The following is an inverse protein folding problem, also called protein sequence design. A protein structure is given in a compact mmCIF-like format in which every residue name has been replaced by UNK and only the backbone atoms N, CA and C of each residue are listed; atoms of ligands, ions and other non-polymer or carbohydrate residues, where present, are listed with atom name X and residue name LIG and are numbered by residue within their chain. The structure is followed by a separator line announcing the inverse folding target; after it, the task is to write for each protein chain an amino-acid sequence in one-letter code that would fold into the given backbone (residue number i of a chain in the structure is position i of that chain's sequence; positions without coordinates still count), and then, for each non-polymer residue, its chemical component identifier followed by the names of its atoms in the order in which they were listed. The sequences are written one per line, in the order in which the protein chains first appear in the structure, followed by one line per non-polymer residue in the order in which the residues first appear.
data_IF_953900550793
#
_entry.id   IF_953900550793
#
_cell.length_a   1.000
_cell.length_b   1.000
_cell.length_c   1.000
_cell.angle_alpha   90.00
_cell.angle_beta   90.00
_cell.angle_gamma   90.00
#
_symmetry.space_group_name_H-M   'P 1'
#
loop_
_entity.id
_entity.type
_entity.pdbx_description
1 polymer ?
#
# COMPACT_ATOMS: atom_id res chain seq x y z
N UNK A 1 -1.69 -1.12 -18.42
CA UNK A 1 -2.89 -1.94 -18.07
C UNK A 1 -3.85 -0.99 -18.06
N UNK A 2 -3.70 0.31 -17.14
CA UNK A 2 -5.09 1.22 -16.92
C UNK A 2 -5.74 1.61 -18.24
N UNK A 3 -6.66 1.71 -18.74
CA UNK A 3 -6.84 3.22 -19.58
C UNK A 3 -6.64 4.56 -19.26
N UNK A 4 -5.70 4.84 -20.26
CA UNK A 4 -5.62 6.78 -20.12
C UNK A 4 -6.30 7.42 -21.07
N UNK A 5 -7.01 7.04 -21.83
CA UNK A 5 -7.95 7.72 -22.84
C UNK A 5 -8.70 8.46 -22.48
N UNK A 6 -8.92 9.04 -21.13
CA UNK A 6 -9.41 10.25 -20.47
C UNK A 6 -8.77 10.41 -19.07
N UNK A 7 -7.62 10.93 -19.47
CA UNK A 7 -6.68 11.33 -17.98
C UNK A 7 -6.84 13.15 -18.19
N UNK A 8 -7.40 13.20 -17.50
CA UNK A 8 -7.37 15.07 -17.13
C UNK A 8 -6.27 15.75 -16.70
N UNK A 9 -5.54 16.89 -17.30
CA UNK A 9 -4.64 17.29 -16.52
C UNK A 9 -5.28 17.91 -15.31
N UNK A 10 -4.68 17.36 -13.89
CA UNK A 10 -5.27 17.95 -12.25
C UNK A 10 -5.59 16.47 -11.49
N UNK A 11 -5.77 15.25 -13.11
CA UNK A 11 -6.58 14.65 -12.18
C UNK A 11 -5.30 13.26 -12.10
N UNK A 12 -5.74 11.66 -11.52
CA UNK A 12 -4.77 11.39 -11.29
C UNK A 12 -5.54 9.56 -11.17
N UNK A 13 -4.28 8.81 -11.22
CA UNK A 13 -4.40 7.38 -11.45
C UNK A 13 -3.45 6.30 -10.27
N UNK A 14 -3.92 5.36 -9.99
CA UNK A 14 -3.16 3.97 -9.61
C UNK A 14 -2.62 3.60 -10.30
N UNK A 15 -1.80 3.42 -11.42
CA UNK A 15 -1.11 2.72 -12.32
C UNK A 15 -0.47 1.42 -11.71
N UNK A 16 -0.43 0.52 -12.66
CA UNK A 16 -0.20 -0.94 -12.59
C UNK A 16 0.88 -1.14 -13.56
N UNK A 17 1.44 -1.63 -13.79
CA UNK A 17 2.57 -2.43 -14.79
C UNK A 17 3.11 -3.43 -14.74
N UNK A 18 2.68 -4.13 -15.67
CA UNK A 18 2.87 -5.76 -15.15
C UNK A 18 3.96 -6.30 -16.43
N UNK A 19 4.22 -7.24 -15.89
CA UNK A 19 5.32 -8.16 -17.06
C UNK A 19 4.52 -9.01 -17.65
N UNK A 20 5.41 -10.01 -19.06
CA UNK A 20 4.79 -10.37 -19.97
C UNK A 20 4.03 -11.57 -19.45
N UNK A 21 4.19 -12.50 -18.28
CA UNK A 21 2.94 -13.44 -17.70
C UNK A 21 2.25 -12.74 -16.59
N UNK A 22 2.10 -11.24 -17.12
CA UNK A 22 1.05 -10.74 -15.78
C UNK A 22 1.04 -10.18 -14.56
N UNK A 23 2.03 -11.03 -14.24
CA UNK A 23 2.42 -10.47 -12.60
C UNK A 23 3.02 -8.79 -12.35
N UNK A 24 2.82 -8.22 -11.16
CA UNK A 24 3.16 -6.91 -11.26
C UNK A 24 4.56 -6.49 -11.51
N UNK A 25 4.88 -5.57 -11.81
CA UNK A 25 6.47 -5.11 -11.39
C UNK A 25 6.43 -4.24 -11.21
N UNK A 26 5.33 -2.99 -11.10
CA UNK A 26 5.55 -1.67 -10.17
C UNK A 26 3.96 -1.32 -10.45
N UNK A 27 3.29 -0.43 -9.30
CA UNK A 27 2.20 0.08 -8.75
C UNK A 27 2.40 1.68 -7.72
N UNK A 28 1.86 2.50 -8.37
CA UNK A 28 1.88 3.53 -7.88
C UNK A 28 0.95 4.74 -8.50
N UNK A 29 1.13 5.55 -7.69
CA UNK A 29 0.37 7.23 -8.26
C UNK A 29 0.88 7.74 -9.47
N UNK A 30 0.24 8.10 -10.51
CA UNK A 30 0.41 8.64 -11.32
C UNK A 30 -0.25 9.97 -11.44
N UNK A 31 0.12 11.26 -11.09
CA UNK A 31 -0.26 12.41 -11.35
C UNK A 31 0.11 13.18 -12.64
N UNK A 32 -1.49 13.44 -13.69
CA UNK A 32 -1.06 14.22 -14.80
C UNK A 32 -1.27 15.72 -14.59
N UNK A 33 0.33 16.57 -14.51
CA UNK A 33 0.03 17.81 -13.84
C UNK A 33 0.61 18.78 -15.43
N UNK A 34 0.91 18.35 -16.64
CA UNK A 34 0.56 19.11 -17.81
C UNK A 34 -0.25 18.29 -18.84
N UNK A 35 -0.04 18.77 -19.93
CA UNK A 35 -0.60 18.15 -21.32
C UNK A 35 0.38 16.85 -21.66
N UNK A 36 1.98 16.98 -21.19
CA UNK A 36 2.65 16.08 -21.40
C UNK A 36 3.55 15.95 -19.97
N UNK A 37 3.27 16.07 -19.05
CA UNK A 37 3.90 16.65 -17.89
C UNK A 37 3.61 15.17 -16.83
N UNK A 38 4.22 14.20 -16.08
CA UNK A 38 3.16 13.19 -15.39
C UNK A 38 4.33 13.57 -14.30
N UNK A 39 4.06 13.23 -12.80
CA UNK A 39 4.42 12.87 -11.33
C UNK A 39 3.86 12.04 -11.32
N UNK A 40 5.06 10.74 -10.64
CA UNK A 40 5.06 9.57 -10.02
C UNK A 40 5.41 9.18 -8.57
N UNK A 41 4.92 8.27 -7.93
CA UNK A 41 5.54 8.13 -7.06
C UNK A 41 5.19 6.17 -6.66
N UNK A 42 5.89 5.97 -6.40
CA UNK A 42 6.36 4.08 -6.20
C UNK A 42 6.27 3.78 -7.97
N UNK A 43 6.24 3.68 -8.53
CA UNK A 43 6.65 3.43 -10.30
C UNK A 43 8.18 3.23 -10.55
N UNK A 44 8.69 3.62 -9.92
CA UNK A 44 10.58 3.45 -9.79
C UNK A 44 10.95 2.33 -9.10
N UNK A 45 11.77 1.38 -9.42
CA UNK A 45 12.58 1.74 -10.73
C UNK A 45 12.27 0.89 -11.97
N UNK A 46 11.13 0.51 -11.65
CA UNK A 46 10.56 -0.19 -13.33
C UNK A 46 10.30 1.22 -14.55
N UNK A 47 9.51 2.23 -13.60
CA UNK A 47 9.82 3.67 -15.30
C UNK A 47 10.79 3.57 -15.82
N UNK A 48 11.69 4.03 -14.86
CA UNK A 48 13.39 4.61 -15.22
C UNK A 48 13.81 3.06 -15.88
N UNK A 49 13.58 1.99 -15.85
CA UNK A 49 14.33 1.65 -16.78
C UNK A 49 13.18 1.26 -18.08
N UNK A 50 12.18 1.19 -18.44
CA UNK A 50 11.39 1.45 -19.72
C UNK A 50 11.92 3.17 -20.14
N UNK A 51 12.30 4.00 -19.08
CA UNK A 51 12.61 5.34 -20.06
C UNK A 51 13.69 4.95 -20.56
N UNK A 52 14.98 4.48 -20.48
CA UNK A 52 15.72 4.12 -20.47
C UNK A 52 16.20 3.57 -21.59
N UNK A 53 15.39 2.65 -21.68
CA UNK A 53 15.31 1.38 -23.40
C UNK A 53 15.24 2.30 -24.64
N UNK A 54 14.47 3.67 -24.69
CA UNK A 54 14.78 4.92 -25.65
C UNK A 54 13.13 4.40 -26.60
N UNK A 55 12.84 3.28 -26.38
CA UNK A 55 11.38 3.25 -26.99
C UNK A 55 10.28 3.90 -26.89
N UNK A 56 10.35 5.24 -26.08
CA UNK A 56 9.27 6.15 -26.21
C UNK A 56 9.94 7.71 -26.26
N UNK A 57 9.14 8.56 -26.53
CA UNK A 57 9.65 9.91 -27.00
C UNK A 57 9.37 10.53 -25.53
N UNK A 58 10.06 9.91 -24.31
CA UNK A 58 10.09 10.70 -23.31
C UNK A 58 11.34 10.78 -22.36
N UNK A 59 11.26 12.00 -21.59
CA UNK A 59 12.17 12.33 -20.67
C UNK A 59 12.03 12.28 -18.97
N UNK A 60 12.79 11.46 -18.28
CA UNK A 60 12.33 10.66 -17.12
C UNK A 60 13.48 11.98 -16.38
N UNK A 61 12.75 12.25 -15.15
CA UNK A 61 13.75 12.61 -13.99
C UNK A 61 13.70 12.13 -12.66
N UNK A 62 14.58 11.57 -11.98
CA UNK A 62 14.21 11.36 -10.34
C UNK A 62 14.04 12.26 -9.54
N UNK A 63 12.96 12.49 -9.40
CA UNK A 63 12.39 13.47 -8.23
C UNK A 63 12.85 12.99 -6.56
N UNK A 64 13.05 11.67 -6.33
CA UNK A 64 13.37 10.90 -5.14
C UNK A 64 14.31 12.24 -3.99
N UNK A 65 13.78 12.47 -2.89
CA UNK A 65 14.23 13.14 -2.35
C UNK A 65 14.14 15.01 -2.34
N UNK A 66 13.99 15.07 -3.76
CA UNK A 66 13.05 16.41 -3.87
C UNK A 66 11.93 17.18 -3.59
N UNK A 67 10.77 15.84 -3.60
CA UNK A 67 9.53 16.61 -3.18
C UNK A 67 9.07 15.45 -1.80
N UNK A 68 8.30 16.38 -1.01
CA UNK A 68 7.61 15.84 -0.16
C UNK A 68 6.33 15.19 -0.27
N UNK A 69 6.07 14.46 0.94
CA UNK A 69 4.44 14.20 0.42
C UNK A 69 4.21 13.76 2.28
N UNK A 70 3.25 14.69 2.88
CA UNK A 70 2.24 14.44 3.76
C UNK A 70 0.70 14.11 3.20
N UNK A 71 -0.04 13.00 4.17
CA UNK A 71 -0.86 12.66 4.21
C UNK A 71 -1.73 12.88 5.34
N UNK A 72 -2.96 13.77 5.28
CA UNK A 72 -3.81 14.26 6.19
C UNK A 72 -5.03 12.81 6.16
N UNK A 73 -5.19 12.34 7.15
CA UNK A 73 -6.14 11.32 7.03
C UNK A 73 -7.32 11.49 8.51
N UNK A 74 -8.43 10.83 7.70
CA UNK A 74 -9.36 11.41 9.29
C UNK A 74 -10.90 11.80 8.74
N UNK A 75 -12.15 12.09 9.72
CA UNK A 75 -12.81 13.01 9.38
C UNK A 75 -12.81 14.48 9.35
N UNK A 76 -11.74 15.30 9.83
CA UNK A 76 -11.45 16.33 9.81
C UNK A 76 -10.36 16.75 8.96
N UNK A 77 -9.86 16.04 7.84
CA UNK A 77 -8.95 15.85 7.08
C UNK A 77 -9.03 17.47 6.43
N UNK A 78 -10.82 17.89 5.58
CA UNK A 78 -11.15 18.43 4.72
C UNK A 78 -10.35 19.62 5.35
N UNK A 79 -11.26 20.26 6.55
CA UNK A 79 -11.25 21.14 7.55
C UNK A 79 -9.83 21.42 7.59
N UNK A 80 -8.77 20.88 8.04
CA UNK A 80 -7.38 20.87 8.18
C UNK A 80 -6.69 21.46 7.18
N UNK A 81 -7.14 20.80 6.22
CA UNK A 81 -6.29 21.10 4.81
C UNK A 81 -6.73 22.87 4.62
N UNK A 82 -8.21 23.28 4.91
CA UNK A 82 -8.90 24.37 4.28
C UNK A 82 -8.85 25.23 4.85
N UNK A 83 -8.08 25.28 6.74
CA UNK A 83 -7.74 25.67 7.92
C UNK A 83 -5.62 25.97 7.17
N UNK A 84 -5.01 25.31 7.01
CA UNK A 84 -3.59 25.62 6.49
C UNK A 84 -3.62 26.15 5.03
N UNK A 85 -4.94 26.49 4.37
CA UNK A 85 -4.70 26.90 2.74
C UNK A 85 -5.31 28.54 2.63
N UNK A 86 -6.07 28.56 3.53
CA UNK A 86 -7.43 29.26 3.25
C UNK A 86 -8.14 29.23 1.97
N UNK A 87 -8.27 27.74 1.56
CA UNK A 87 -8.81 27.97 0.21
C UNK A 87 -10.09 27.29 0.44
N UNK A 88 -11.01 26.92 -0.23
CA UNK A 88 -12.14 25.61 -0.12
C UNK A 88 -11.69 24.75 -1.42
N UNK A 89 -12.03 23.39 -0.65
CA UNK A 89 -11.63 22.29 -1.39
C UNK A 89 -12.84 21.28 -1.43
N UNK A 90 -13.68 21.78 -1.66
CA UNK A 90 -15.26 21.43 -1.39
C UNK A 90 -15.50 20.32 -2.87
N UNK A 91 -15.14 21.09 -3.59
CA UNK A 91 -15.05 21.16 -5.40
C UNK A 91 -14.17 19.65 -5.85
N UNK A 92 -13.43 19.46 -5.09
CA UNK A 92 -12.17 18.21 -5.52
C UNK A 92 -12.60 17.23 -5.12
N UNK A 93 -12.96 16.46 -6.19
CA UNK A 93 -13.35 15.23 -6.31
C UNK A 93 -11.87 14.04 -5.93
N UNK A 94 -12.21 12.62 -5.90
CA UNK A 94 -11.53 11.87 -5.46
C UNK A 94 -10.52 11.52 -6.54
N UNK A 95 -9.35 11.29 -6.31
CA UNK A 95 -8.35 11.46 -7.40
C UNK A 95 -7.87 12.24 -8.27
N UNK A 96 -8.62 13.40 -7.69
CA UNK A 96 -7.96 14.84 -8.62
C UNK A 96 -7.04 15.79 -7.54
N UNK A 97 -6.49 16.60 -8.03
CA UNK A 97 -5.53 17.46 -7.39
C UNK A 97 -5.20 18.44 -8.22
N UNK A 98 -4.77 19.90 -6.94
CA UNK A 98 -4.50 21.01 -8.00
C UNK A 98 -3.34 21.91 -6.68
N UNK A 99 -3.11 23.00 -7.43
CA UNK A 99 -1.72 23.73 -6.98
C UNK A 99 -2.53 24.73 -5.94
N UNK A 100 -2.26 24.85 -4.75
CA UNK A 100 -2.45 25.58 -3.50
C UNK A 100 -1.08 26.09 -2.95
N UNK A 101 -1.46 26.97 -2.20
CA UNK A 101 -0.54 27.92 -1.02
C UNK A 101 -0.59 27.38 0.48
N UNK A 102 0.29 27.54 1.15
CA UNK A 102 0.05 26.93 2.65
C UNK A 102 1.46 28.19 3.39
N UNK A 103 1.16 29.58 4.00
CA UNK A 103 1.58 30.16 4.39
C UNK A 103 2.83 29.43 5.26
N UNK A 104 3.87 29.97 5.09
CA UNK A 104 5.22 29.67 6.55
C UNK A 104 4.58 30.19 7.67
N UNK A 105 4.83 29.14 8.39
CA UNK A 105 4.21 29.70 10.08
C UNK A 105 5.38 31.04 10.43
N UNK A 106 6.43 31.50 10.15
CA UNK A 106 7.16 32.62 11.00
C UNK A 106 7.04 33.44 9.67
N UNK A 107 7.31 33.34 8.36
CA UNK A 107 7.59 35.08 7.33
C UNK A 107 5.93 35.00 6.60
N UNK A 108 5.01 34.56 7.05
CA UNK A 108 3.53 34.34 6.37
C UNK A 108 4.21 34.32 4.70
N UNK A 109 5.06 33.59 4.36
CA UNK A 109 5.28 33.69 2.78
C UNK A 109 4.77 32.40 2.19
N UNK A 110 3.93 32.58 1.10
CA UNK A 110 3.44 31.49 0.43
C UNK A 110 4.37 30.28 -0.24
N UNK A 111 4.07 29.56 0.21
CA UNK A 111 4.70 28.21 -0.33
C UNK A 111 4.17 27.10 -0.88
N UNK A 112 4.46 27.23 -2.17
CA UNK A 112 4.08 26.13 -3.37
C UNK A 112 3.93 24.77 -2.82
N UNK A 113 2.31 24.76 -2.74
CA UNK A 113 1.47 22.76 -2.73
C UNK A 113 0.90 22.41 -3.08
N UNK A 114 1.05 21.36 -3.87
CA UNK A 114 -0.32 20.66 -4.28
C UNK A 114 -1.06 19.88 -3.40
N UNK A 115 -2.35 19.90 -3.51
CA UNK A 115 -3.10 19.42 -2.58
C UNK A 115 -3.80 18.39 -3.36
N UNK A 116 -3.81 16.92 -2.79
CA UNK A 116 -5.09 16.01 -3.60
C UNK A 116 -5.28 15.13 -3.04
N UNK A 117 -6.91 15.08 -3.35
CA UNK A 117 -8.14 14.07 -2.30
C UNK A 117 -7.63 12.69 -2.73
N UNK A 118 -6.57 12.50 -2.28
CA UNK A 118 -5.84 10.98 -1.97
C UNK A 118 -5.76 10.67 -0.63
N UNK A 119 -5.91 9.18 -0.52
CA UNK A 119 -5.33 8.84 0.74
C UNK A 119 -5.35 7.27 1.17
N UNK A 120 -4.39 6.60 1.61
CA UNK A 120 -4.52 4.80 1.85
C UNK A 120 -5.39 4.64 3.25
N UNK A 121 -5.73 5.38 3.99
CA UNK A 121 -6.18 5.63 5.25
C UNK A 121 -7.80 5.01 5.17
N UNK A 122 -8.22 4.47 4.10
CA UNK A 122 -9.64 4.38 3.74
C UNK A 122 -10.91 5.01 3.81
N UNK A 123 -10.27 5.78 4.82
CA UNK A 123 -11.65 7.37 4.94
C UNK A 123 -11.24 8.53 4.28
N UNK A 124 -11.90 10.17 4.55
CA UNK A 124 -11.52 11.41 4.01
C UNK A 124 -9.95 11.05 4.44
N UNK A 125 -9.11 11.63 3.37
CA UNK A 125 -8.09 11.83 3.44
C UNK A 125 -7.42 12.81 2.25
N UNK A 126 -6.43 13.64 2.80
CA UNK A 126 -6.04 14.77 1.49
C UNK A 126 -3.93 14.43 1.80
N UNK A 127 -3.67 14.28 0.34
CA UNK A 127 -2.30 14.54 0.08
C UNK A 127 -1.58 15.94 -0.03
N UNK A 128 -1.03 16.62 0.64
CA UNK A 128 -0.23 17.53 0.39
C UNK A 128 1.57 17.29 0.00
N UNK A 129 1.71 17.62 -1.06
CA UNK A 129 3.16 17.63 -1.85
C UNK A 129 3.44 18.82 -2.18
N UNK A 130 4.75 18.86 -1.95
CA UNK A 130 5.73 20.28 -2.44
C UNK A 130 7.33 19.96 -2.09
N UNK A 131 7.82 20.87 -2.27
CA UNK A 131 9.70 20.99 -2.65
C UNK A 131 10.13 20.56 -0.93
N UNK A 132 10.75 19.40 -0.99
CA UNK A 132 11.93 19.13 0.64
C UNK A 132 11.99 19.92 1.54
N UNK A 133 12.34 21.26 0.45
CA UNK A 133 12.88 22.45 1.27
C UNK A 133 11.70 22.89 2.48
N UNK A 134 10.54 23.19 1.62
CA UNK A 134 9.54 23.63 2.73
C UNK A 134 8.68 22.62 3.68
N UNK A 135 9.50 21.65 3.29
CA UNK A 135 8.64 20.33 3.90
C UNK A 135 8.33 20.23 6.28
N UNK A 136 9.48 21.23 6.84
CA UNK A 136 9.49 21.31 7.33
C UNK A 136 8.29 22.62 7.88
N UNK A 137 7.86 23.72 7.02
CA UNK A 137 7.46 24.51 7.26
C UNK A 137 5.89 24.35 7.32
N UNK A 138 5.71 23.37 5.90
CA UNK A 138 4.50 22.84 5.80
C UNK A 138 3.99 21.96 7.22
N UNK A 139 4.85 21.11 7.22
CA UNK A 139 4.21 20.69 8.47
C UNK A 139 3.62 21.19 9.56
N UNK A 140 4.82 22.02 10.03
CA UNK A 140 3.98 22.72 11.32
C UNK A 140 2.97 23.50 11.06
N UNK A 141 2.68 24.06 9.85
CA UNK A 141 1.89 24.94 8.98
C UNK A 141 0.17 23.51 9.24
N UNK A 142 0.40 22.67 8.84
CA UNK A 142 -0.63 21.38 8.64
C UNK A 142 -0.82 21.14 10.37
N UNK A 143 0.16 21.08 11.08
CA UNK A 143 0.09 20.55 12.39
C UNK A 143 -0.56 21.92 13.27
N UNK A 144 -0.02 22.75 12.77
CA UNK A 144 -1.37 24.03 13.72
C UNK A 144 -2.41 24.33 13.36
N UNK A 145 -2.81 24.28 12.09
CA UNK A 145 -4.09 24.07 11.20
C UNK A 145 -4.76 22.99 12.30
N UNK A 146 -4.62 21.95 12.44
CA UNK A 146 -4.88 20.85 12.86
C UNK A 146 -4.96 20.86 14.42
N UNK A 147 -4.91 21.56 15.12
CA UNK A 147 -4.55 21.50 16.37
C UNK A 147 -6.07 21.41 17.35
N UNK A 148 -7.08 22.09 16.75
CA UNK A 148 -8.39 22.28 17.31
C UNK A 148 -9.80 21.37 16.50
N UNK A 149 -8.87 20.42 15.47
CA UNK A 149 -9.60 19.04 15.30
C UNK A 149 -8.87 18.30 15.84
N UNK A 150 -7.97 18.17 16.66
CA UNK A 150 -7.27 17.04 17.07
C UNK A 150 -6.13 16.33 16.48
N UNK A 151 -5.70 16.78 15.33
CA UNK A 151 -4.60 15.89 14.70
C UNK A 151 -3.45 15.16 15.32
N UNK A 152 -2.96 14.26 14.73
CA UNK A 152 -2.17 13.60 15.80
C UNK A 152 -1.34 12.67 14.78
N UNK A 153 -0.09 12.48 15.17
CA UNK A 153 1.39 12.17 14.68
C UNK A 153 0.56 10.77 14.22
N UNK A 154 1.22 10.44 13.19
CA UNK A 154 0.83 8.74 12.63
C UNK A 154 2.56 8.45 12.60
N UNK A 155 3.10 7.12 13.10
CA UNK A 155 4.35 6.68 13.04
C UNK A 155 4.32 5.49 12.37
N UNK A 156 5.30 5.45 11.56
CA UNK A 156 5.87 3.82 10.68
C UNK A 156 4.96 2.85 10.74
N UNK A 157 5.40 2.51 12.15
CA UNK A 157 4.66 0.98 12.57
C UNK A 157 3.24 0.98 12.60
N UNK A 158 2.63 2.23 12.53
CA UNK A 158 1.15 2.02 12.31
C UNK A 158 0.87 2.77 10.74
N UNK A 159 1.48 2.93 10.21
CA UNK A 159 1.01 3.10 9.02
C UNK A 159 0.67 1.99 7.86
N UNK A 160 1.42 0.40 8.25
CA UNK A 160 1.04 -0.21 7.39
C UNK A 160 -0.48 -0.98 7.72
N UNK A 161 -0.90 -0.80 8.99
CA UNK A 161 -2.16 -0.61 9.12
C UNK A 161 -2.99 -0.09 7.96
N UNK A 162 -3.03 0.84 7.89
CA UNK A 162 -4.04 2.01 7.04
C UNK A 162 -4.54 0.80 5.36
N UNK A 163 -2.98 0.24 4.94
CA UNK A 163 -3.75 -0.65 4.08
C UNK A 163 -3.64 -2.37 4.45
N UNK A 164 -3.52 -2.65 6.04
CA UNK A 164 -4.13 -3.88 5.71
C UNK A 164 -5.71 -3.73 6.52
N UNK A 165 -5.82 -3.06 7.05
CA UNK A 165 -7.48 -2.75 7.67
C UNK A 165 -8.15 -2.50 6.22
N UNK A 166 -7.39 -1.40 5.66
CA UNK A 166 -8.32 -0.89 4.56
C UNK A 166 -8.38 -2.39 3.22
N UNK A 167 -7.48 -3.18 3.11
CA UNK A 167 -7.58 -4.29 2.52
C UNK A 167 -6.84 -3.47 1.15
N UNK A 168 -5.85 -2.96 1.18
CA UNK A 168 -5.15 -2.51 0.21
C UNK A 168 -3.62 -2.89 -0.09
N UNK A 169 -3.52 -3.94 -1.03
CA UNK A 169 -1.94 -4.45 -0.43
C UNK A 169 -1.09 -3.73 -1.11
N UNK A 170 0.12 -3.92 -0.43
CA UNK A 170 1.16 -2.82 -0.86
C UNK A 170 2.13 -3.40 -1.16
N UNK A 171 2.67 -3.09 -2.40
CA UNK A 171 3.95 -3.67 -2.61
C UNK A 171 5.38 -3.62 -1.39
N UNK A 172 5.93 -4.78 -1.31
CA UNK A 172 6.80 -4.67 -0.46
C UNK A 172 6.48 -4.95 1.14
N UNK A 173 5.17 -4.82 1.35
CA UNK A 173 4.44 -5.13 2.61
C UNK A 173 3.48 -6.66 2.47
N UNK A 174 2.55 -6.64 1.50
CA UNK A 174 1.57 -7.79 1.26
C UNK A 174 2.53 -8.57 0.06
N UNK A 175 3.23 -8.13 -1.19
CA UNK A 175 3.77 -8.70 -2.39
C UNK A 175 4.76 -8.17 -2.94
N UNK A 176 5.70 -9.11 -3.48
CA UNK A 176 6.83 -8.36 -3.68
C UNK A 176 6.81 -8.16 -5.43
N UNK A 177 7.49 -7.58 -6.36
CA UNK A 177 7.84 -6.66 -7.65
C UNK A 177 7.84 -8.34 -7.90
N UNK A 178 7.27 -8.88 -9.43
CA UNK A 178 8.04 -9.88 -9.87
C UNK A 178 9.50 -9.43 -10.92
N UNK A 179 9.89 -8.51 -10.47
CA UNK A 179 11.54 -8.43 -10.53
C UNK A 179 12.83 -9.91 -11.15
N UNK A 180 12.34 -10.75 -10.60
CA UNK A 180 13.13 -11.83 -10.78
C UNK A 180 12.92 -12.51 -12.06
N UNK A 181 11.25 -12.23 -12.45
CA UNK A 181 10.81 -12.63 -13.93
C UNK A 181 11.20 -11.63 -15.56
N UNK A 182 12.34 -10.87 -15.14
CA UNK A 182 12.83 -9.87 -15.95
C UNK A 182 14.16 -9.54 -16.04
N UNK A 183 15.02 -10.48 -16.77
CA UNK A 183 16.28 -10.20 -16.84
C UNK A 183 17.20 -8.87 -17.31
N UNK A 184 16.32 -8.42 -17.91
CA UNK A 184 16.50 -7.30 -18.72
C UNK A 184 16.52 -5.88 -18.14
N UNK A 185 15.45 -6.19 -16.88
CA UNK A 185 15.12 -5.03 -15.97
C UNK A 185 16.46 -5.23 -14.82
N UNK A 186 16.65 -6.72 -14.56
CA UNK A 186 17.68 -6.72 -13.51
C UNK A 186 18.82 -6.40 -14.24
N UNK A 187 18.86 -6.85 -14.82
CA UNK A 187 20.59 -6.21 -15.84
C UNK A 187 20.62 -4.28 -15.96
N UNK A 188 19.57 -3.87 -15.97
CA UNK A 188 19.70 -2.37 -15.68
C UNK A 188 19.49 -2.08 -14.41
N UNK A 189 19.01 -2.97 -13.48
CA UNK A 189 19.42 -2.57 -11.94
C UNK A 189 20.82 -3.16 -11.50
N UNK A 190 21.63 -3.88 -12.53
CA UNK A 190 23.22 -4.67 -12.00
C UNK A 190 23.07 -5.18 -10.75
N UNK A 191 22.00 -5.75 -10.49
CA UNK A 191 21.93 -6.76 -9.85
C UNK A 191 20.86 -8.15 -9.84
N UNK A 192 21.62 -9.47 -9.74
CA UNK A 192 21.34 -10.85 -10.13
C UNK A 192 19.83 -11.47 -9.50
N UNK A 193 19.40 -11.99 -9.61
CA UNK A 193 17.96 -12.69 -9.31
C UNK A 193 17.60 -12.95 -7.74
N UNK A 194 19.57 -13.75 -7.63
CA UNK A 194 19.47 -14.45 -6.11
C UNK A 194 19.46 -12.80 -5.11
N UNK A 195 20.15 -11.77 -5.72
CA UNK A 195 20.31 -10.66 -4.73
C UNK A 195 19.54 -9.79 -4.62
N UNK A 196 18.35 -9.90 -5.62
CA UNK A 196 17.46 -8.48 -5.41
C UNK A 196 16.16 -8.77 -4.39
N UNK A 197 16.48 -9.88 -3.89
CA UNK A 197 15.51 -10.30 -2.57
C UNK A 197 16.54 -11.08 -1.62
N UNK A 198 17.16 -10.59 -0.76
CA UNK A 198 18.18 -11.16 -0.19
C UNK A 198 17.49 -11.89 1.20
N UNK A 199 16.17 -11.87 1.43
CA UNK A 199 15.19 -12.13 2.55
C UNK A 199 14.09 -11.97 2.18
N UNK A 200 14.09 -13.59 2.73
CA UNK A 200 12.27 -13.93 2.12
C UNK A 200 11.85 -14.81 3.32
N UNK A 201 11.26 -14.03 4.79
CA UNK A 201 10.73 -14.77 5.89
C UNK A 201 9.60 -14.99 5.84
N UNK A 202 8.90 -16.01 6.93
CA UNK A 202 7.34 -16.55 7.13
C UNK A 202 8.08 -18.12 6.63
N UNK A 203 6.93 -18.55 6.48
CA UNK A 203 7.07 -20.26 6.56
C UNK A 203 6.68 -20.50 5.39
N UNK A 204 6.66 -19.60 4.34
CA UNK A 204 6.36 -19.90 2.94
C UNK A 204 7.26 -20.35 1.55
N UNK A 205 8.89 -20.26 2.94
CA UNK A 205 10.09 -20.50 2.67
C UNK A 205 10.60 -19.41 1.28
N UNK A 206 11.69 -19.68 0.68
CA UNK A 206 12.50 -18.61 -0.03
C UNK A 206 12.06 -18.88 -1.77
N UNK A 207 11.08 -19.29 -1.75
CA UNK A 207 10.47 -19.47 -3.13
C UNK A 207 9.82 -17.88 -3.58
N UNK A 208 10.13 -17.28 -4.30
CA UNK A 208 9.80 -15.85 -4.63
C UNK A 208 8.47 -16.00 -5.45
N UNK A 209 8.03 -16.84 -5.71
CA UNK A 209 7.41 -17.14 -6.78
C UNK A 209 5.77 -16.64 -6.11
N UNK A 210 6.03 -17.53 -4.95
CA UNK A 210 4.88 -17.31 -3.81
C UNK A 210 4.28 -15.61 -3.51
N UNK A 211 4.98 -15.15 -3.73
CA UNK A 211 4.98 -13.43 -3.46
C UNK A 211 4.48 -12.64 -4.64
N UNK A 212 4.43 -13.35 -6.25
CA UNK A 212 4.15 -12.85 -7.07
C UNK A 212 2.48 -12.66 -7.35
N UNK A 213 2.06 -12.02 -7.78
CA UNK A 213 0.77 -11.54 -8.19
C UNK A 213 0.48 -11.01 -9.70
N UNK A 214 -0.45 -11.18 -10.11
CA UNK A 214 -1.42 -10.62 -11.07
C UNK A 214 -2.72 -9.57 -10.33
N UNK A 215 -2.94 -8.60 -11.31
CA UNK A 215 -3.86 -7.22 -10.61
C UNK A 215 -4.68 -8.20 -10.07
N UNK A 216 -5.52 -9.07 -10.71
CA UNK A 216 -6.87 -9.73 -10.38
C UNK A 216 -6.79 -10.15 -8.81
N UNK A 217 -5.64 -11.02 -8.24
CA UNK A 217 -5.47 -11.40 -7.27
C UNK A 217 -4.73 -10.65 -5.70
N UNK A 218 -4.90 -9.38 -6.62
CA UNK A 218 -4.44 -8.37 -5.57
C UNK A 218 -5.97 -7.50 -5.32
N UNK A 219 -7.19 -7.56 -6.06
CA UNK A 219 -8.45 -7.26 -6.26
C UNK A 219 -8.50 -6.06 -6.84
N UNK A 220 -7.51 -5.95 -7.84
CA UNK A 220 -7.25 -5.12 -8.54
C UNK A 220 -7.76 -5.18 -10.10
N UNK A 221 -8.67 -6.55 -10.35
CA UNK A 221 -9.13 -6.67 -11.76
C UNK A 221 -10.05 -5.06 -12.47
N UNK A 222 -10.58 -4.72 -11.24
CA UNK A 222 -11.35 -3.91 -12.15
C UNK A 222 -10.78 -2.66 -12.46
N UNK A 223 -9.46 -1.97 -12.64
CA UNK A 223 -8.44 -1.29 -13.34
C UNK A 223 -7.96 -2.08 -14.61
N UNK A 224 -8.14 -3.51 -14.84
CA UNK A 224 -7.98 -3.46 -15.83
C UNK A 224 -8.76 -3.41 -17.10
N UNK A 225 -8.15 -2.71 -17.95
CA UNK A 225 -8.66 -2.59 -19.31
C UNK A 225 -8.42 -2.96 -20.36
N UNK A 226 -8.65 -4.13 -21.08
CA UNK A 226 -8.61 -4.79 -22.44
C UNK A 226 -8.98 -4.19 -23.54
N UNK A 227 -9.07 -2.32 -23.81
CA UNK A 227 -9.22 -1.33 -24.62
C UNK A 227 -7.92 -1.36 -25.45
N UNK A 228 -6.57 -1.52 -25.11
CA UNK A 228 -5.49 -1.06 -25.49
C UNK A 228 -4.59 -2.14 -25.37
N UNK A 229 -3.28 -1.80 -25.60
CA UNK A 229 -1.97 -3.09 -25.93
C UNK A 229 -1.76 -2.04 -24.54
N UNK A 230 -0.95 -3.29 -23.94
CA UNK A 230 -0.04 -3.06 -23.13
C UNK A 230 0.55 -4.77 -22.49
N UNK A 231 1.91 -4.45 -21.91
CA UNK A 231 2.60 -5.73 -21.24
C UNK A 231 1.73 -6.11 -20.15
N UNK A 232 1.93 -7.75 -20.47
CA UNK A 232 0.88 -8.62 -20.03
C UNK A 232 -0.51 -9.25 -20.72
N UNK A 233 -0.56 -8.31 -21.05
CA UNK A 233 -2.56 -8.31 -21.91
C UNK A 233 -2.92 -9.33 -21.99
N UNK A 234 -2.00 -10.72 -22.50
CA UNK A 234 -2.75 -11.82 -22.70
C UNK A 234 -2.67 -12.69 -22.20
N UNK A 235 -1.88 -12.44 -20.98
CA UNK A 235 -1.30 -13.73 -20.00
C UNK A 235 -2.64 -12.94 -19.03
N UNK A 236 -3.02 -12.45 -18.84
CA UNK A 236 -4.19 -11.70 -18.08
C UNK A 236 -5.53 -11.88 -18.41
N UNK A 237 -5.76 -11.97 -19.77
CA UNK A 237 -6.82 -12.64 -20.60
C UNK A 237 -6.70 -14.14 -20.69
N UNK A 238 -5.91 -14.83 -20.61
CA UNK A 238 -5.69 -16.37 -20.80
C UNK A 238 -5.89 -16.89 -19.17
N UNK A 239 -5.48 -16.16 -17.87
CA UNK A 239 -5.43 -16.88 -16.95
C UNK A 239 -6.71 -15.96 -15.84
N UNK A 240 -7.57 -17.20 -15.37
CA UNK A 240 -8.48 -16.48 -14.33
C UNK A 240 -8.09 -15.84 -13.04
N UNK A 241 -7.85 -14.82 -12.36
CA UNK A 241 -7.51 -15.02 -10.78
C UNK A 241 -8.01 -16.45 -10.14
N UNK A 242 -6.88 -17.22 -9.35
CA UNK A 242 -6.82 -18.13 -8.83
C UNK A 242 -7.05 -18.00 -7.45
N UNK A 243 -6.65 -16.54 -7.02
CA UNK A 243 -6.75 -16.48 -5.43
C UNK A 243 -7.42 -15.23 -5.27
N UNK A 244 -7.97 -14.80 -4.31
CA UNK A 244 -8.64 -13.57 -3.62
C UNK A 244 -8.04 -13.20 -2.48
N UNK A 245 -7.78 -11.80 -2.56
CA UNK A 245 -7.69 -11.09 -1.00
C UNK A 245 -9.01 -11.04 0.17
N UNK A 246 -8.46 -11.49 1.34
CA UNK A 246 -9.03 -11.61 2.49
C UNK A 246 -8.29 -10.82 3.55
N UNK A 247 -8.93 -10.69 4.35
CA UNK A 247 -8.34 -10.34 5.77
C UNK A 247 -8.64 -11.57 6.70
N UNK A 248 -7.07 -11.94 7.19
CA UNK A 248 -7.52 -13.00 8.36
C UNK A 248 -7.17 -12.58 9.46
N UNK A 249 -8.06 -12.91 10.42
CA UNK A 249 -8.14 -13.06 12.19
C UNK A 249 -7.75 -13.56 12.68
N UNK A 250 -6.83 -13.60 13.25
CA UNK A 250 -5.76 -14.67 13.95
C UNK A 250 -6.36 -15.17 15.36
N UNK A 251 -6.42 -16.16 15.92
CA UNK A 251 -6.79 -16.76 17.18
C UNK A 251 -5.93 -16.02 18.83
N UNK A 252 -6.58 -15.62 19.35
CA UNK A 252 -5.76 -14.75 19.89
C UNK A 252 -4.90 -15.71 21.31
N UNK A 253 -5.63 -17.05 21.74
CA UNK A 253 -4.73 -17.93 22.21
C UNK A 253 -3.62 -18.43 21.85
N UNK A 254 -3.35 -18.87 20.51
CA UNK A 254 -2.03 -18.97 19.65
C UNK A 254 -1.27 -18.12 19.48
N UNK A 255 -1.53 -17.09 19.50
CA UNK A 255 -0.60 -15.46 19.28
C UNK A 255 -0.36 -15.34 20.45
N UNK A 256 -0.80 -15.49 21.70
CA UNK A 256 -0.11 -15.54 23.02
C UNK A 256 0.79 -16.65 23.40
N UNK A 257 0.49 -17.81 22.49
CA UNK A 257 1.10 -19.19 23.02
C UNK A 257 2.73 -18.84 22.27
N UNK A 258 2.90 -18.05 21.35
CA UNK A 258 3.86 -17.61 20.96
C UNK A 258 4.76 -16.37 21.80
N UNK A 259 3.94 -15.87 22.23
CA UNK A 259 4.80 -14.80 23.24
C UNK A 259 5.20 -15.79 24.40
N UNK A 260 4.51 -16.13 25.02
CA UNK A 260 4.55 -17.38 25.83
C UNK A 260 5.55 -18.21 25.86
N UNK A 261 6.23 -18.72 24.59
CA UNK A 261 6.74 -19.64 23.95
C UNK A 261 8.42 -19.25 24.07
N UNK A 262 8.49 -17.45 24.24
CA UNK A 262 10.16 -16.69 24.23
C UNK A 262 10.67 -17.19 26.05
N UNK A 263 9.74 -17.16 26.55
CA UNK A 263 9.75 -17.71 28.11
C UNK A 263 10.10 -19.12 28.42
N UNK A 264 10.17 -20.31 27.61
CA UNK A 264 10.35 -22.01 27.83
C UNK A 264 11.45 -22.28 27.10
N UNK A 265 12.51 -22.38 27.12
CA UNK A 265 13.91 -23.01 27.19
C UNK A 265 13.76 -23.68 25.88
N UNK A 266 14.46 -23.85 24.95
CA UNK A 266 14.32 -25.10 23.79
C UNK A 266 12.90 -24.86 22.95
N UNK A 267 11.71 -24.42 23.05
CA UNK A 267 10.17 -24.37 22.51
C UNK A 267 10.28 -22.79 21.55
N UNK A 268 11.02 -22.03 21.78
CA UNK A 268 10.94 -20.70 21.61
C UNK A 268 10.76 -20.82 19.56
N UNK A 269 9.44 -20.60 19.61
CA UNK A 269 8.77 -20.14 18.00
C UNK A 269 9.41 -18.15 17.35
N UNK A 270 9.67 -18.27 16.70
CA UNK A 270 10.00 -17.10 15.58
C UNK A 270 9.63 -15.85 16.73
N UNK A 271 10.27 -15.11 16.72
CA UNK A 271 9.54 -13.50 17.48
C UNK A 271 8.66 -12.98 17.35
N UNK A 272 7.92 -13.10 17.33
CA UNK A 272 6.67 -11.79 17.10
C UNK A 272 6.67 -10.47 16.97
N UNK A 273 6.84 -9.48 16.22
CA UNK A 273 7.26 -8.48 16.56
C UNK A 273 5.59 -7.48 16.90
N UNK A 274 5.52 -6.58 17.79
CA UNK A 274 4.38 -5.72 17.77
C UNK A 274 4.49 -4.30 17.89
N UNK A 275 3.73 -3.23 17.48
CA UNK A 275 1.88 -4.49 16.50
C UNK A 275 2.54 -4.93 15.44
N UNK A 276 3.46 -4.99 14.77
CA UNK A 276 4.01 -4.89 12.96
C UNK A 276 4.90 -4.64 12.96
N UNK A 277 5.46 -6.06 11.81
CA UNK A 277 7.09 -6.29 11.33
C UNK A 277 7.43 -4.63 11.12
N UNK A 278 8.46 -4.04 11.02
CA UNK A 278 9.24 -2.85 10.07
C UNK A 278 8.62 -3.54 8.76
N UNK A 279 7.87 -2.32 8.03
CA UNK A 279 7.66 -2.43 6.54
C UNK A 279 8.74 -1.92 5.92
N UNK A 280 9.40 -0.60 6.25
CA UNK A 280 10.50 -0.08 5.79
C UNK A 280 11.74 0.01 6.99
N UNK A 281 13.09 0.01 6.25
CA UNK A 281 14.09 -0.39 6.85
C UNK A 281 14.93 0.32 5.96
N UNK A 282 16.00 1.47 6.49
CA UNK A 282 17.34 2.10 5.22
C UNK A 282 18.05 0.81 4.11
N UNK A 283 17.70 -0.40 4.57
CA UNK A 283 18.57 -0.91 3.99
C UNK A 283 17.80 -2.65 3.28
N UNK A 284 16.25 -2.28 3.80
CA UNK A 284 15.41 -3.57 3.10
C UNK A 284 14.60 -3.80 3.48
N UNK A 285 13.56 -3.85 2.31
CA UNK A 285 11.79 -3.85 2.19
C UNK A 285 11.41 -5.66 2.19
N UNK A 286 11.17 -5.92 3.19
CA UNK A 286 10.79 -7.37 3.41
C UNK A 286 9.15 -7.67 3.52
N UNK A 287 9.17 -8.76 2.58
CA UNK A 287 8.10 -9.26 2.48
C UNK A 287 7.80 -10.62 3.44
N UNK A 288 7.40 -10.50 4.90
CA UNK A 288 7.30 -11.81 5.75
C UNK A 288 5.46 -12.44 4.78
N UNK A 289 6.01 -13.63 4.26
CA UNK A 289 4.84 -14.11 3.72
C UNK A 289 4.61 -15.93 4.79
N UNK A 290 3.65 -16.33 5.26
CA UNK A 290 3.47 -17.54 5.99
C UNK A 290 2.14 -18.07 5.30
N UNK A 291 2.74 -19.29 4.52
CA UNK A 291 1.71 -20.21 4.15
C UNK A 291 0.33 -21.09 5.10
N UNK A 292 -0.63 -20.51 4.02
CA UNK A 292 -2.03 -20.46 5.02
C UNK A 292 -2.75 -22.34 4.37
N UNK A 293 -2.76 -22.61 5.32
CA UNK A 293 -3.45 -24.00 5.36
C UNK A 293 -4.94 -24.04 5.66
N UNK A 294 -5.46 -25.11 4.69
CA UNK A 294 -7.20 -25.68 5.08
C UNK A 294 -7.31 -27.02 5.08
N UNK A 295 -7.38 -28.05 6.09
CA UNK A 295 -7.69 -28.95 6.80
C UNK A 295 -6.14 -29.73 6.13
N UNK A 296 -4.71 -29.16 6.70
CA UNK A 296 -3.84 -29.46 6.27
C UNK A 296 -3.08 -29.09 5.19
N UNK A 297 -3.71 -28.75 4.10
CA UNK A 297 -3.41 -27.89 2.54
C UNK A 297 -3.02 -26.80 2.29
N UNK A 298 -2.30 -26.88 1.75
CA UNK A 298 -1.48 -25.05 1.51
C UNK A 298 -2.63 -24.70 0.31
N UNK A 299 -3.58 -23.46 0.76
CA UNK A 299 -4.21 -22.71 -0.12
C UNK A 299 -4.19 -21.30 -0.50
N UNK A 300 -2.84 -20.72 0.33
CA UNK A 300 -2.47 -19.52 -0.52
C UNK A 300 -1.62 -18.82 0.83
N UNK A 301 -1.18 -17.58 0.86
CA UNK A 301 0.20 -16.97 1.66
C UNK A 301 -0.78 -15.92 2.21
N UNK A 302 -0.18 -15.83 3.98
CA UNK A 302 -0.97 -14.40 4.88
C UNK A 302 0.34 -13.61 4.87
N UNK A 303 0.52 -12.63 4.79
CA UNK A 303 1.40 -11.14 4.57
C UNK A 303 0.85 -9.92 5.20
N UNK A 304 1.93 -9.04 5.49
CA UNK A 304 1.54 -7.51 6.47
C UNK A 304 0.52 -8.19 7.44
N UNK A 305 1.32 -9.29 9.04
CA UNK A 305 0.58 -8.86 9.79
C UNK A 305 0.99 -7.95 10.79
N UNK A 306 -0.30 -7.66 11.38
CA UNK A 306 -0.06 -6.51 12.49
C UNK A 306 -1.22 -6.65 13.40
N UNK A 307 -1.07 -5.82 14.41
CA UNK A 307 -2.30 -5.88 15.28
C UNK A 307 -2.98 -4.54 15.19
N UNK A 308 -4.44 -4.78 14.94
CA UNK A 308 -4.97 -3.62 15.01
C UNK A 308 -5.78 -3.04 16.58
N UNK A 309 -5.42 -1.80 17.07
CA UNK A 309 -5.97 -1.29 18.05
C UNK A 309 -7.62 -1.15 17.93
N UNK A 310 -8.33 -0.97 16.58
CA UNK A 310 -9.82 -0.55 16.40
C UNK A 310 -10.22 -1.97 16.59
N UNK A 311 -9.90 -3.17 16.16
CA UNK A 311 -10.61 -3.95 16.35
C UNK A 311 -9.94 -5.49 17.05
N UNK A 312 -9.01 -4.49 18.01
CA UNK A 312 -8.46 -5.28 19.09
C UNK A 312 -7.89 -7.09 18.48
N UNK A 313 -7.48 -6.86 17.41
CA UNK A 313 -7.39 -8.35 17.31
C UNK A 313 -5.90 -8.56 16.11
N UNK A 314 -5.02 -9.59 16.18
CA UNK A 314 -3.62 -9.80 15.02
C UNK A 314 -5.05 -9.84 13.97
N UNK A 315 -4.24 -9.22 12.89
CA UNK A 315 -4.63 -9.19 11.32
C UNK A 315 -3.95 -9.44 10.75
N UNK A 316 -4.10 -9.95 9.01
CA UNK A 316 -2.95 -10.15 8.17
C UNK A 316 -3.99 -9.81 7.12
N UNK A 317 -3.53 -9.40 6.06
CA UNK A 317 -3.93 -9.86 4.39
C UNK A 317 -3.41 -11.05 3.99
N UNK A 318 -4.28 -11.56 3.67
CA UNK A 318 -4.09 -13.37 2.99
C UNK A 318 -4.64 -12.85 1.35
N UNK A 319 -3.94 -13.81 0.25
CA UNK A 319 -3.83 -14.50 -0.58
C UNK A 319 -4.16 -16.22 -1.05
N UNK A 320 -5.86 -16.36 -0.84
CA UNK A 320 -6.14 -17.33 -0.72
C UNK A 320 -6.75 -17.69 -1.76
N UNK A 321 -6.87 -19.19 -2.24
CA UNK A 321 -7.80 -20.36 -3.08
C UNK A 321 -8.89 -19.36 -3.60
N UNK A 322 -9.63 -19.20 -4.30
CA UNK A 322 -11.17 -18.71 -4.41
C UNK A 322 -12.15 -19.31 -3.86
N UNK A 323 -12.46 -20.61 -3.64
CA UNK A 323 -13.22 -21.61 -3.25
C UNK A 323 -13.13 -21.21 -1.67
N UNK A 324 -11.88 -20.95 -0.96
CA UNK A 324 -12.09 -20.82 0.57
C UNK A 324 -11.74 -19.62 0.85
N UNK A 325 -11.96 -18.50 0.10
CA UNK A 325 -11.80 -17.24 0.51
C UNK A 325 -13.37 -16.37 1.07
N UNK A 326 -14.31 -17.35 1.34
CA UNK A 326 -15.63 -17.26 1.91
C UNK A 326 -15.16 -16.55 3.53
N UNK A 327 -15.78 -15.34 4.13
CA UNK A 327 -15.97 -15.27 5.11
C UNK A 327 -16.15 -16.31 6.44
N UNK A 328 -15.93 -16.59 7.40
CA UNK A 328 -15.87 -17.16 8.36
C UNK A 328 -15.63 -18.87 7.87
N UNK A 329 -14.83 -19.24 7.00
CA UNK A 329 -14.27 -20.22 6.28
C UNK A 329 -12.85 -20.05 7.68
N UNK A 330 -12.95 -21.38 8.26
CA UNK A 330 -11.54 -21.52 9.26
C UNK A 330 -10.23 -22.30 8.82
N UNK A 331 -8.93 -21.69 8.90
CA UNK A 331 -7.48 -21.82 8.18
C UNK A 331 -6.77 -21.66 9.46
N UNK A 332 -5.44 -22.46 9.16
CA UNK A 332 -4.45 -22.23 10.25
C UNK A 332 -3.04 -21.59 9.23
N UNK A 333 -2.74 -20.86 9.79
CA UNK A 333 -1.19 -20.07 9.23
C UNK A 333 -0.17 -20.92 9.93
N UNK A 334 0.74 -21.47 9.09
CA UNK A 334 2.23 -21.71 9.60
C UNK A 334 3.22 -20.17 9.70
N UNK A 335 3.71 -20.21 11.66
CA UNK A 335 4.60 -19.39 11.89
C UNK A 335 5.68 -19.60 11.97
N UNK A 336 6.31 -19.00 11.79
CA UNK A 336 8.09 -19.10 11.47
C UNK A 336 8.69 -19.47 10.23
N UNK A 337 9.80 -19.53 9.78
CA UNK A 337 10.63 -19.93 9.23
C UNK A 337 10.85 -21.22 9.38
N UNK A 338 10.99 -21.68 8.07
CA UNK A 338 11.52 -22.77 7.43
C UNK A 338 13.00 -23.75 8.45
N UNK A 339 12.98 -24.66 9.43
CA UNK A 339 13.66 -25.59 10.07
C UNK A 339 13.66 -24.53 11.17
N UNK A 340 12.78 -23.88 11.93
CA UNK A 340 13.03 -23.57 13.21
C UNK A 340 11.70 -24.06 14.21
N UNK A 341 11.22 -23.57 15.05
CA UNK A 341 10.02 -24.02 15.64
C UNK A 341 9.01 -23.19 15.31
N UNK A 342 8.46 -24.14 14.35
CA UNK A 342 7.26 -23.65 13.74
C UNK A 342 5.47 -23.65 14.69
N UNK A 343 4.69 -22.65 14.40
CA UNK A 343 3.49 -23.12 15.10
C UNK A 343 2.47 -22.74 13.95
N UNK A 344 1.05 -23.60 14.34
CA UNK A 344 -0.34 -23.26 13.57
C UNK A 344 -0.73 -22.46 14.37
N UNK A 345 -1.26 -21.35 13.81
CA UNK A 345 -1.89 -20.09 13.77
C UNK A 345 -3.48 -20.58 13.65
N UNK A 346 -4.60 -21.32 14.05
CA UNK A 346 -6.00 -20.94 14.00
C UNK A 346 -5.83 -19.43 13.62
N UNK A 347 -6.88 -19.45 12.41
CA UNK A 347 -7.66 -17.89 11.87
C UNK A 347 -8.60 -18.60 11.25
N UNK A 348 -9.63 -17.05 11.38
CA UNK A 348 -11.13 -16.98 10.41
C UNK A 348 -10.47 -15.85 8.95
N UNK A 349 -10.99 -16.29 8.12
CA UNK A 349 -11.50 -15.50 7.15
C UNK A 349 -12.61 -14.43 7.52
N UNK A 350 -12.05 -12.75 7.97
CA UNK A 350 -12.77 -12.28 8.36
C UNK A 350 -13.45 -11.36 6.81
N UNK A 351 -14.11 -10.30 7.32
CA UNK A 351 -14.50 -9.28 6.29
C UNK A 351 -13.29 -8.12 5.94
N UNK A 352 -13.47 -8.29 4.41
CA UNK A 352 -12.65 -7.80 3.43
C UNK A 352 -13.22 -6.55 2.41
N UNK A 353 -13.07 -5.28 2.69
CA UNK A 353 -11.82 -4.96 3.55
C UNK A 353 -12.38 -5.02 4.87
N UNK A 354 -11.61 -5.13 6.19
CA UNK A 354 -11.81 -5.21 7.46
C UNK A 354 -12.40 -3.90 8.00
N UNK A 355 -11.64 -2.86 7.57
CA UNK A 355 -12.04 -1.43 7.50
C UNK A 355 -13.49 -1.25 7.28
N UNK A 356 -14.67 -0.94 8.06
CA UNK A 356 -16.11 -0.56 7.75
C UNK A 356 -16.37 0.86 8.03
N UNK A 357 -15.81 1.81 7.05
CA UNK A 357 -15.90 3.30 7.20
C UNK A 357 -16.50 3.80 5.89
N UNK A 358 -17.04 4.72 5.65
CA UNK A 358 -17.37 5.57 4.02
C UNK A 358 -15.80 5.47 3.75
N UNK A 359 -15.55 5.12 2.71
CA UNK A 359 -14.70 5.56 1.29
C UNK A 359 -14.36 6.55 0.95
N UNK A 360 -13.11 7.23 0.97
CA UNK A 360 -12.79 8.78 0.52
C UNK A 360 -13.75 9.18 -1.13
N UNK A 361 -13.52 8.01 -1.73
CA UNK A 361 -14.27 8.41 -2.87
C UNK A 361 -15.85 8.58 -3.00
N UNK A 362 -16.29 7.98 -1.82
CA UNK A 362 -17.80 8.03 -1.55
C UNK A 362 -18.32 8.88 -0.79
N UNK A 363 -17.48 9.96 -0.08
CA UNK A 363 -18.13 11.15 1.35
C UNK A 363 -18.21 11.91 -0.13
N UNK A 364 -19.46 12.69 0.31
CA UNK A 364 -20.14 13.89 -0.49
C UNK A 364 -19.94 15.19 0.95
N UNK A 365 -18.54 15.69 -0.44
CA UNK A 365 -17.88 17.36 1.03
C UNK A 365 -19.18 18.00 1.06
N UNK A 366 -20.41 18.02 0.31
CA UNK A 366 -21.31 19.50 0.67
C UNK A 366 -22.20 18.90 1.62
N UNK A 367 -21.94 17.66 1.95
CA UNK A 367 -22.87 17.48 2.90
C UNK A 367 -22.58 16.80 4.55
N UNK A 368 -21.33 16.81 4.26
CA UNK A 368 -20.72 16.48 5.60
C UNK A 368 -20.96 17.62 6.93
N UNK A 369 -21.13 16.95 8.11
CA UNK A 369 -21.19 17.53 9.11
C UNK A 369 -19.63 18.23 9.83
N UNK A 370 -19.83 19.16 10.14
CA UNK A 370 -18.73 20.04 10.55
C UNK A 370 -17.88 18.70 11.54
N UNK A 371 -16.61 19.04 11.79
CA UNK A 371 -16.10 17.69 12.93
C UNK A 371 -16.70 18.44 14.33
N UNK A 372 -16.69 17.50 15.41
CA UNK A 372 -17.15 18.16 16.42
C UNK A 372 -15.53 18.73 16.57
N UNK A 373 -15.61 20.15 17.48
CA UNK A 373 -14.70 20.74 18.07
C UNK A 373 -14.05 20.21 19.31
N UNK A 374 -12.64 20.20 19.47
CA UNK A 374 -12.14 19.52 20.43
C UNK A 374 -12.62 19.88 21.85
#
# INVERSE_FOLDING_TARGET
MNDFTRFSVGASKHAVMCNTNGHVMADGMVLRVGEEEFVSFFLNPYIDYLVATGEYDVTGQDLSGSLFLFQVGGPASLDIIQAATGEDFTDLEFIWHRESTIAHPTTGEPLPVRVFRLGVAGTLAYEVHGNTDDAPAVYEALMAAGADFGITRLGLRAYGLNHTENGFAQSFLHFLPAYTEDADFLAFLGVDAEHVFPRLPGSAGTDVSKRYFTPFELGWGHMVAFNHDFTGRHALQATPATRRPVTLIWNPEDVVAVYASQFTPGQQAQFMDFPANPIWTAHSTIVFADDVLHQGHPIGISSGRMFSSSYHSMISLAFLDETLAQEGTQVEIIWGDPGTHQRHIRATVGRYPMLHLPKNRTIDLTRRPSPPAS
#
